data_IF_076241287791
#
_entry.id   IF_076241287791
#
_cell.length_a   1.000
_cell.length_b   1.000
_cell.length_c   1.000
_cell.angle_alpha   90.00
_cell.angle_beta   90.00
_cell.angle_gamma   90.00
#
_symmetry.space_group_name_H-M   'P 1'
#
loop_
_entity.id
_entity.type
_entity.pdbx_description
1 polymer ?
#
# COMPACT_ATOMS: atom_id res chain seq x y z
N UNK A 1 7.82 -14.92 -23.41
CA UNK A 1 7.71 -13.50 -23.43
C UNK A 1 7.83 -13.41 -21.44
N UNK A 2 8.30 -12.57 -21.00
CA UNK A 2 8.74 -12.56 -19.54
C UNK A 2 7.64 -11.17 -19.19
N UNK A 3 6.56 -11.30 -17.79
CA UNK A 3 5.74 -10.40 -17.43
C UNK A 3 6.22 -9.86 -15.94
N UNK A 4 6.12 -8.52 -15.54
CA UNK A 4 6.05 -8.34 -14.14
C UNK A 4 4.83 -7.53 -13.50
N UNK A 5 4.28 -7.96 -12.83
CA UNK A 5 2.93 -7.62 -12.35
C UNK A 5 3.08 -7.21 -10.80
N UNK A 6 2.55 -5.74 -10.81
CA UNK A 6 2.36 -5.61 -9.21
C UNK A 6 0.83 -5.28 -8.99
N UNK A 7 0.74 -5.42 -7.57
CA UNK A 7 -0.48 -5.23 -6.76
C UNK A 7 -0.18 -4.78 -5.82
N UNK A 8 -1.14 -3.59 -5.16
CA UNK A 8 -0.77 -3.10 -4.02
C UNK A 8 -1.92 -2.73 -3.46
N UNK A 9 -2.02 -2.78 -2.14
CA UNK A 9 -3.14 -2.28 -1.72
C UNK A 9 -2.80 -1.80 0.19
N UNK A 10 -4.19 -1.24 0.67
CA UNK A 10 -4.03 -1.07 1.98
C UNK A 10 -4.84 -1.75 2.83
N UNK A 11 -4.51 -2.39 3.90
CA UNK A 11 -5.24 -3.10 4.80
C UNK A 11 -5.50 -2.84 6.45
N UNK A 12 -6.27 -2.29 7.03
CA UNK A 12 -6.40 -1.53 7.63
C UNK A 12 -7.29 -2.65 8.98
N UNK A 13 -6.38 -2.99 9.88
CA UNK A 13 -7.04 -3.73 10.99
C UNK A 13 -8.45 -3.60 11.66
N UNK A 14 -9.17 -2.43 11.87
CA UNK A 14 -10.61 -2.06 12.52
C UNK A 14 -11.38 -2.52 11.32
N UNK A 15 -11.32 -2.79 9.66
CA UNK A 15 -12.15 -3.00 9.13
C UNK A 15 -11.80 -4.16 8.66
N UNK A 16 -11.21 -5.03 9.12
CA UNK A 16 -11.22 -6.20 8.82
C UNK A 16 -10.07 -6.82 7.55
N UNK A 17 -9.14 -5.89 7.65
CA UNK A 17 -8.55 -5.71 6.39
C UNK A 17 -8.89 -5.22 5.13
N UNK A 18 -9.73 -4.75 5.25
CA UNK A 18 -10.44 -3.94 3.89
C UNK A 18 -9.53 -2.37 3.99
N UNK A 19 -9.70 -1.64 2.76
CA UNK A 19 -10.14 -2.05 1.72
C UNK A 19 -9.15 -2.94 0.41
N UNK A 20 -8.36 -3.51 1.26
CA UNK A 20 -7.37 -4.69 0.55
C UNK A 20 -7.60 -4.51 -0.87
N UNK A 21 -7.55 -5.60 -1.78
CA UNK A 21 -7.62 -5.59 -2.88
C UNK A 21 -8.45 -4.63 -3.91
N UNK A 22 -9.38 -3.82 -2.70
CA UNK A 22 -10.23 -2.73 -3.88
C UNK A 22 -9.58 -1.48 -3.24
N UNK A 23 -8.81 -1.40 -2.55
CA UNK A 23 -8.15 -0.03 -2.30
C UNK A 23 -8.65 0.85 -3.33
N UNK A 24 -7.79 0.85 -4.87
CA UNK A 24 -7.96 1.70 -5.94
C UNK A 24 -9.19 2.28 -6.32
N UNK A 25 -10.43 1.51 -5.57
CA UNK A 25 -11.93 1.20 -6.36
C UNK A 25 -12.89 1.61 -4.24
N UNK A 26 -12.06 1.88 -3.96
CA UNK A 26 -12.73 1.59 -2.56
C UNK A 26 -14.16 1.77 -2.26
N UNK A 27 -14.66 3.37 -2.95
CA UNK A 27 -15.32 4.16 -2.74
C UNK A 27 -16.28 4.33 -4.44
N UNK A 28 -16.51 2.93 -4.74
CA UNK A 28 -16.82 2.43 -6.03
C UNK A 28 -15.99 2.77 -7.49
N UNK A 29 -17.23 2.20 -8.64
CA UNK A 29 -16.37 2.31 -9.95
C UNK A 29 -15.67 3.48 -10.88
N UNK A 30 -15.97 5.05 -10.14
CA UNK A 30 -15.49 6.21 -10.15
C UNK A 30 -14.65 6.76 -8.72
N UNK A 31 -14.24 5.62 -8.42
CA UNK A 31 -13.59 6.06 -7.17
C UNK A 31 -12.25 7.29 -7.30
N UNK A 32 -11.73 8.34 -7.02
CA UNK A 32 -10.82 8.41 -6.88
C UNK A 32 -10.06 8.77 -5.36
N UNK A 33 -8.99 8.88 -4.83
CA UNK A 33 -8.02 9.59 -3.81
C UNK A 33 -8.88 10.18 -2.77
N UNK A 34 -9.56 11.13 -3.24
CA UNK A 34 -10.52 11.70 -2.64
C UNK A 34 -11.86 11.19 -1.83
N UNK A 35 -12.51 10.86 -2.78
CA UNK A 35 -13.65 9.78 -2.58
C UNK A 35 -13.22 8.85 -1.21
N UNK A 36 -11.98 7.99 -2.14
CA UNK A 36 -11.81 6.74 -0.89
C UNK A 36 -10.95 6.97 0.03
N UNK A 37 -10.75 7.73 0.52
CA UNK A 37 -10.07 8.99 1.72
C UNK A 37 -11.33 9.15 2.77
N UNK A 38 -12.50 9.59 1.70
CA UNK A 38 -13.19 10.13 2.92
C UNK A 38 -14.21 9.03 3.32
N UNK A 39 -14.95 7.57 2.35
CA UNK A 39 -15.05 6.77 2.85
C UNK A 39 -14.42 6.01 4.02
N UNK A 40 -12.80 5.86 3.99
CA UNK A 40 -12.09 5.53 4.98
C UNK A 40 -12.24 5.98 6.37
N UNK A 41 -12.41 7.58 6.01
CA UNK A 41 -12.58 8.21 7.39
C UNK A 41 -13.99 7.75 7.75
N UNK A 42 -15.01 7.74 7.08
CA UNK A 42 -16.59 7.78 7.45
C UNK A 42 -16.67 6.36 8.16
N UNK A 43 -16.01 5.21 7.47
CA UNK A 43 -15.76 4.11 8.13
C UNK A 43 -15.33 3.70 9.44
N UNK A 44 -14.35 4.31 9.82
CA UNK A 44 -13.69 4.54 11.52
C UNK A 44 -14.75 5.30 12.15
N UNK A 45 -15.28 6.76 11.88
CA UNK A 45 -15.94 7.23 12.49
C UNK A 45 -17.33 6.56 12.97
N UNK A 46 -17.73 5.49 12.07
CA UNK A 46 -18.96 4.89 12.28
C UNK A 46 -18.59 3.71 13.20
N UNK A 47 -17.67 3.74 13.35
CA UNK A 47 -16.63 2.48 14.50
C UNK A 47 -16.61 2.86 16.16
N UNK A 48 -16.79 4.19 15.85
CA UNK A 48 -16.47 5.28 16.98
C UNK A 48 -14.92 5.00 17.45
N UNK A 49 -14.01 5.28 16.20
CA UNK A 49 -12.44 5.18 16.26
C UNK A 49 -11.97 6.29 15.77
N UNK A 50 -10.90 6.84 16.09
CA UNK A 50 -9.95 8.03 15.69
C UNK A 50 -8.82 7.30 15.05
N UNK A 51 -8.38 5.95 15.07
CA UNK A 51 -6.95 5.88 14.49
C UNK A 51 -7.47 4.06 14.41
N UNK A 52 -6.88 3.61 13.14
CA UNK A 52 -6.57 1.99 13.49
C UNK A 52 -5.04 1.64 13.34
N UNK A 53 -4.30 0.24 13.59
CA UNK A 53 -3.43 -0.02 13.04
C UNK A 53 -3.62 -0.70 11.58
N UNK A 54 -2.49 -0.38 10.29
CA UNK A 54 -3.27 -0.87 9.17
C UNK A 54 -1.52 -1.24 8.48
N UNK A 55 -1.58 -2.07 7.68
CA UNK A 55 -0.64 -1.97 6.66
C UNK A 55 -0.67 -2.07 4.84
N UNK A 56 0.43 -1.17 4.60
CA UNK A 56 0.56 -1.31 2.78
C UNK A 56 0.83 -2.25 2.85
N UNK A 57 0.60 -3.06 1.35
CA UNK A 57 0.87 -4.33 0.87
C UNK A 57 1.57 -4.37 -0.47
N UNK A 58 2.14 -4.81 -1.21
CA UNK A 58 3.00 -4.75 -2.55
C UNK A 58 3.28 -6.27 -2.70
N UNK A 59 2.40 -6.36 -3.75
CA UNK A 59 3.08 -7.80 -4.00
C UNK A 59 3.36 -8.15 -5.47
N UNK A 60 4.29 -8.79 -5.92
CA UNK A 60 5.04 -8.40 -7.25
C UNK A 60 5.51 -10.32 -7.61
N UNK A 61 4.82 -10.23 -8.68
CA UNK A 61 4.81 -11.15 -9.61
C UNK A 61 5.47 -11.15 -11.29
N UNK A 62 6.62 -12.25 -11.15
CA UNK A 62 7.12 -12.26 -12.48
C UNK A 62 7.09 -13.34 -13.04
N UNK A 63 6.31 -13.79 -14.34
CA UNK A 63 6.39 -14.84 -15.07
C UNK A 63 6.78 -15.07 -16.46
N UNK A 64 7.33 -16.03 -16.91
CA UNK A 64 7.79 -16.10 -18.02
C UNK A 64 7.73 -16.84 -19.14
N UNK A 65 7.94 -17.47 -20.04
CA UNK A 65 6.95 -17.73 -20.98
C UNK A 65 7.36 -19.28 -20.87
N UNK A 66 8.15 -19.97 -19.90
CA UNK A 66 8.48 -21.16 -19.54
C UNK A 66 7.83 -21.93 -18.28
N UNK A 67 6.73 -20.81 -17.76
CA UNK A 67 6.30 -21.33 -16.85
C UNK A 67 6.62 -21.22 -15.32
N UNK A 68 7.85 -20.59 -15.29
CA UNK A 68 8.61 -20.17 -14.32
C UNK A 68 8.01 -19.11 -13.60
N UNK A 69 7.25 -18.83 -12.19
CA UNK A 69 6.68 -17.63 -11.46
C UNK A 69 7.99 -17.46 -10.62
N UNK A 70 8.06 -16.18 -10.35
CA UNK A 70 8.88 -16.03 -9.03
C UNK A 70 7.87 -14.52 -8.15
N UNK A 71 7.70 -14.57 -7.07
CA UNK A 71 6.60 -13.84 -6.06
C UNK A 71 7.70 -13.29 -5.01
N UNK A 72 7.42 -11.69 -4.52
CA UNK A 72 7.86 -11.45 -3.84
C UNK A 72 6.81 -10.46 -3.16
N UNK A 73 6.73 -10.19 -2.07
CA UNK A 73 5.68 -9.09 -1.30
C UNK A 73 6.71 -8.42 -0.13
N UNK A 74 6.27 -7.29 -0.16
CA UNK A 74 6.69 -5.76 0.94
C UNK A 74 5.36 -5.64 1.55
N UNK A 75 5.93 -5.21 2.74
CA UNK A 75 5.08 -4.65 3.86
C UNK A 75 5.37 -3.43 4.26
N UNK A 76 4.49 -2.24 4.21
CA UNK A 76 4.73 -1.28 5.69
C UNK A 76 3.89 -1.08 6.60
N UNK A 77 4.49 -1.32 7.71
CA UNK A 77 3.18 -1.44 8.98
C UNK A 77 2.66 0.11 9.19
N UNK A 78 1.88 1.13 9.85
CA UNK A 78 1.77 2.07 10.63
C UNK A 78 0.07 2.16 10.89
N UNK A 79 -0.15 3.54 10.78
CA UNK A 79 -1.77 3.58 11.32
C UNK A 79 -2.40 4.69 10.58
N UNK A 80 -3.86 4.30 10.53
CA UNK A 80 -5.00 5.19 9.96
C UNK A 80 -5.41 6.22 11.07
N UNK A 81 -5.30 7.27 10.60
CA UNK A 81 -6.20 8.36 11.74
C UNK A 81 -6.34 9.42 10.75
N UNK A 82 -7.92 10.01 11.43
CA UNK A 82 -8.77 10.91 11.02
C UNK A 82 -8.14 11.91 10.60
N UNK A 83 -7.17 12.52 10.38
CA UNK A 83 -6.78 13.90 10.50
C UNK A 83 -5.43 13.60 9.01
N UNK A 84 -5.93 14.14 8.02
CA UNK A 84 -4.76 14.29 7.03
C UNK A 84 -3.81 14.89 7.11
N UNK A 85 -2.58 14.96 7.02
CA UNK A 85 -1.22 15.77 6.93
C UNK A 85 -0.61 15.31 5.84
N UNK A 86 0.15 17.03 5.57
CA UNK A 86 1.14 16.83 3.83
C UNK A 86 0.10 16.83 2.75
N UNK A 87 1.01 16.85 1.63
CA UNK A 87 0.27 17.45 0.46
C UNK A 87 0.85 16.59 -0.93
N UNK A 88 2.03 15.96 -0.16
CA UNK A 88 3.03 14.75 -0.97
C UNK A 88 2.29 13.86 -1.13
N UNK A 89 2.96 12.23 -1.90
CA UNK A 89 2.25 11.00 -2.12
C UNK A 89 0.91 10.97 -2.89
N UNK A 90 0.24 9.52 -2.61
CA UNK A 90 -1.48 9.66 -3.40
C UNK A 90 -2.20 8.64 -2.57
N UNK A 91 -3.04 8.33 -2.93
CA UNK A 91 -3.68 7.23 -2.50
C UNK A 91 -4.23 7.65 -1.05
N UNK A 92 -3.81 6.62 0.19
CA UNK A 92 -4.23 6.97 1.63
C UNK A 92 -3.29 7.75 2.26
N UNK A 93 -1.84 8.30 1.23
CA UNK A 93 -0.32 8.87 2.22
C UNK A 93 -1.06 9.77 3.37
N UNK A 94 -2.21 10.36 2.78
CA UNK A 94 -1.86 11.87 3.86
C UNK A 94 -2.76 11.00 5.31
N UNK A 95 -3.53 10.16 5.42
CA UNK A 95 -4.03 9.55 6.30
C UNK A 95 -3.19 8.74 7.03
N UNK A 96 -2.21 7.88 6.37
CA UNK A 96 -1.18 6.58 6.77
C UNK A 96 -0.20 7.30 7.59
N UNK A 97 -0.16 7.00 9.11
CA UNK A 97 1.06 7.29 9.39
C UNK A 97 2.04 6.49 10.05
N UNK A 98 3.59 6.62 9.91
CA UNK A 98 4.62 6.11 10.23
C UNK A 98 5.37 6.98 11.44
N UNK A 99 4.83 6.61 13.38
CA UNK A 99 5.44 7.55 13.89
C UNK A 99 4.51 8.57 13.62
N UNK A 100 4.95 9.47 13.87
CA UNK A 100 4.23 11.15 13.93
C UNK A 100 4.09 11.92 13.02
N UNK A 101 4.79 11.34 11.50
CA UNK A 101 4.27 11.57 10.22
C UNK A 101 3.54 10.88 9.27
N UNK A 102 2.73 11.52 8.78
CA UNK A 102 2.07 10.98 7.45
C UNK A 102 3.02 10.25 6.66
N UNK A 103 2.49 9.66 5.60
CA UNK A 103 3.32 9.30 3.96
C UNK A 103 3.27 10.35 2.60
N UNK A 104 2.55 11.40 3.22
CA UNK A 104 2.42 12.55 2.70
C UNK A 104 3.52 13.25 2.90
N UNK A 105 3.90 13.42 4.49
CA UNK A 105 4.82 14.36 4.80
C UNK A 105 6.33 13.57 4.72
N UNK A 106 6.16 12.64 3.98
CA UNK A 106 7.63 12.02 4.16
C UNK A 106 8.28 12.56 2.55
N UNK A 107 9.91 12.63 2.72
CA UNK A 107 10.97 13.31 1.53
C UNK A 107 10.65 11.73 0.35
N UNK A 108 11.00 11.73 -0.77
CA UNK A 108 10.68 10.83 -2.04
C UNK A 108 12.11 9.65 -1.08
N UNK A 109 12.54 9.92 -0.13
CA UNK A 109 14.25 9.23 -0.27
C UNK A 109 13.65 8.55 1.49
N UNK A 110 12.99 8.75 2.15
CA UNK A 110 12.41 8.71 3.29
C UNK A 110 11.56 7.40 3.07
N UNK A 111 10.41 7.99 2.14
CA UNK A 111 9.25 7.30 2.26
C UNK A 111 10.18 5.53 0.95
N UNK A 112 10.86 6.10 0.44
CA UNK A 112 11.03 4.80 -0.51
C UNK A 112 12.16 3.80 0.30
N UNK A 113 12.75 4.20 1.44
CA UNK A 113 13.53 3.56 2.44
C UNK A 113 12.25 2.26 3.17
N UNK A 114 10.88 2.87 3.27
CA UNK A 114 9.86 2.19 4.26
C UNK A 114 9.26 1.60 3.72
N UNK A 115 9.31 1.86 2.09
CA UNK A 115 7.90 1.33 1.38
C UNK A 115 7.53 0.31 1.44
N UNK A 116 6.05 0.13 1.24
CA UNK A 116 5.64 -1.63 1.04
C UNK A 116 6.27 -2.00 -0.76
N UNK A 117 6.08 -1.28 -1.23
CA UNK A 117 6.66 -1.47 -2.76
C UNK A 117 8.40 -1.68 -3.09
N UNK A 118 9.16 -0.57 -2.57
CA UNK A 118 10.23 -0.58 -2.31
C UNK A 118 11.20 -2.07 -1.67
N UNK A 119 10.34 -2.48 -0.49
CA UNK A 119 10.63 -3.64 0.33
C UNK A 119 10.22 -5.16 -0.80
N UNK A 120 9.45 -5.24 -1.76
CA UNK A 120 8.21 -6.08 -2.30
C UNK A 120 9.90 -5.78 -3.74
N UNK A 121 10.48 -4.68 -4.31
CA UNK A 121 11.33 -4.94 -5.53
C UNK A 121 12.67 -4.90 -5.13
N UNK A 122 13.33 -4.75 -3.91
CA UNK A 122 14.44 -5.35 -3.27
C UNK A 122 14.13 -7.15 -3.25
N UNK A 123 13.33 -7.34 -3.04
CA UNK A 123 13.33 -8.92 -2.93
C UNK A 123 13.17 -9.63 -4.16
N UNK A 124 12.02 -8.86 -5.07
CA UNK A 124 12.29 -9.16 -6.50
C UNK A 124 13.73 -8.94 -6.99
N UNK A 125 14.27 -8.50 -6.76
CA UNK A 125 15.52 -7.68 -7.32
C UNK A 125 16.59 -9.42 -7.43
N UNK A 126 16.57 -9.83 -6.26
CA UNK A 126 17.34 -11.04 -5.58
C UNK A 126 17.17 -12.07 -6.11
N UNK A 127 15.72 -11.99 -6.31
CA UNK A 127 14.94 -13.83 -7.09
C UNK A 127 15.19 -13.28 -8.15
N UNK A 128 15.18 -12.56 -8.81
CA UNK A 128 15.50 -12.46 -10.51
C UNK A 128 17.16 -12.81 -10.75
N UNK A 129 17.98 -12.02 -9.85
CA UNK A 129 19.43 -12.28 -9.75
C UNK A 129 19.50 -13.45 -9.98
N UNK A 130 19.04 -14.52 -8.81
CA UNK A 130 18.98 -16.05 -8.93
C UNK A 130 18.82 -16.76 -9.85
N UNK A 131 17.20 -16.47 -10.82
CA UNK A 131 16.87 -17.05 -11.76
C UNK A 131 17.68 -16.97 -12.97
N UNK A 132 18.37 -15.67 -12.96
CA UNK A 132 19.34 -15.35 -14.57
C UNK A 132 20.60 -15.82 -14.26
N UNK A 133 20.74 -16.78 -13.20
CA UNK A 133 21.79 -17.38 -12.99
C UNK A 133 21.93 -19.40 -13.66
#
# INVERSE_FOLDING_TARGET
MACLADDSGLEVEALGGAPGVYSARYSGENADDSSNNAKLVAELKRLGLTSSPADYQCALTFADSDGNILQAQGFCGGEIRLEAKGNGGFGYDPYFYVGDKSMAELTLEEKQAISHRGEALRKMAVLLKEYLQ
#
